data_IF_241715766385
#
_entry.id   IF_241715766385
#
_cell.length_a   1.000
_cell.length_b   1.000
_cell.length_c   1.000
_cell.angle_alpha   90.00
_cell.angle_beta   90.00
_cell.angle_gamma   90.00
#
_symmetry.space_group_name_H-M   'P 1'
#
loop_
_entity.id
_entity.type
_entity.pdbx_description
1 polymer ?
#
# COMPACT_ATOMS: atom_id res chain seq x y z
N UNK A 1 -6.83 -20.41 18.03
CA UNK A 1 -7.54 -19.12 18.41
C UNK A 1 -7.16 -18.07 17.58
N UNK A 2 -6.95 -18.48 16.00
CA UNK A 2 -6.60 -17.08 15.16
C UNK A 2 -7.53 -17.14 14.61
N UNK A 3 -8.88 -17.47 14.21
CA UNK A 3 -9.81 -17.75 13.51
C UNK A 3 -10.56 -16.19 14.05
N UNK A 4 -10.76 -15.81 15.61
CA UNK A 4 -11.54 -14.67 15.76
C UNK A 4 -11.31 -12.86 15.27
N UNK A 5 -9.91 -13.46 15.68
CA UNK A 5 -9.39 -12.07 15.18
C UNK A 5 -9.32 -11.16 13.99
N UNK A 6 -9.03 -12.34 12.80
CA UNK A 6 -9.17 -11.53 11.56
C UNK A 6 -10.39 -11.74 11.13
N UNK A 7 -11.42 -11.61 11.72
CA UNK A 7 -12.70 -12.09 11.34
C UNK A 7 -13.55 -10.24 12.08
N UNK A 8 -12.53 -10.00 13.01
CA UNK A 8 -13.25 -9.28 13.67
C UNK A 8 -12.45 -8.00 13.11
N UNK A 9 -11.25 -8.26 12.61
CA UNK A 9 -10.43 -6.77 11.92
C UNK A 9 -10.93 -6.98 10.21
N UNK A 10 -11.60 -7.68 9.82
CA UNK A 10 -12.18 -7.86 8.63
C UNK A 10 -14.04 -6.75 8.77
N UNK A 11 -14.24 -7.27 9.67
CA UNK A 11 -15.61 -7.01 10.06
C UNK A 11 -15.38 -5.40 9.89
N UNK A 12 -14.70 -5.12 10.67
CA UNK A 12 -14.07 -3.50 11.35
C UNK A 12 -13.84 -2.66 9.85
N UNK A 13 -13.19 -3.36 9.26
CA UNK A 13 -12.71 -2.64 7.87
C UNK A 13 -13.66 -2.61 6.97
N UNK A 14 -14.92 -3.69 6.87
CA UNK A 14 -16.04 -3.35 6.17
C UNK A 14 -16.97 -2.47 6.83
N UNK A 15 -16.29 -2.02 7.85
CA UNK A 15 -17.43 -1.08 8.50
C UNK A 15 -16.71 0.40 8.68
N UNK A 16 -15.52 0.79 8.34
CA UNK A 16 -14.57 1.57 7.84
C UNK A 16 -14.92 1.80 6.48
N UNK A 17 -14.77 1.01 5.51
CA UNK A 17 -15.40 1.24 4.08
C UNK A 17 -16.43 2.76 3.92
N UNK A 18 -17.05 2.43 4.46
CA UNK A 18 -18.64 3.25 4.56
C UNK A 18 -18.16 4.86 4.87
N UNK A 19 -16.68 5.29 5.26
CA UNK A 19 -16.94 5.96 5.77
C UNK A 19 -15.98 7.16 4.47
N UNK A 20 -16.59 8.32 4.29
CA UNK A 20 -16.40 9.44 2.79
C UNK A 20 -14.77 8.96 2.99
N UNK A 21 -14.20 9.14 3.64
CA UNK A 21 -12.31 9.40 3.48
C UNK A 21 -11.91 8.30 2.79
N UNK A 22 -12.03 7.08 3.67
CA UNK A 22 -11.89 5.83 3.02
C UNK A 22 -12.71 5.25 2.00
N UNK A 23 -13.46 5.59 2.10
CA UNK A 23 -13.93 5.04 0.39
C UNK A 23 -12.88 6.26 -1.03
N UNK A 24 -12.82 7.26 -0.63
CA UNK A 24 -11.71 8.08 -1.48
C UNK A 24 -10.47 7.09 -1.52
N UNK A 25 -10.27 6.99 -0.69
CA UNK A 25 -8.88 6.48 -0.48
C UNK A 25 -8.63 4.95 -1.42
N UNK A 26 -10.16 4.23 -0.86
CA UNK A 26 -10.35 3.09 -2.15
C UNK A 26 -10.24 3.21 -3.34
N UNK A 27 -10.78 3.76 -3.23
CA UNK A 27 -11.41 4.50 -5.02
C UNK A 27 -9.87 4.54 -5.70
N UNK A 28 -9.17 5.42 -5.40
CA UNK A 28 -7.67 5.71 -5.64
C UNK A 28 -6.86 4.87 -5.61
N UNK A 29 -6.61 3.91 -5.06
CA UNK A 29 -6.19 2.57 -4.52
C UNK A 29 -6.46 1.92 -5.89
N UNK A 30 -8.19 1.78 -6.03
CA UNK A 30 -8.55 0.84 -7.46
C UNK A 30 -7.97 1.17 -8.72
N UNK A 31 -7.87 2.59 -8.81
CA UNK A 31 -7.29 2.99 -9.84
C UNK A 31 -5.77 3.07 -10.13
N UNK A 32 -4.98 3.05 -9.50
CA UNK A 32 -3.78 2.38 -9.42
C UNK A 32 -3.26 0.99 -9.25
N UNK A 33 -4.28 -0.25 -8.78
CA UNK A 33 -4.12 -1.15 -8.99
C UNK A 33 -4.89 -1.73 -10.58
N UNK A 34 -5.50 -0.58 -11.08
CA UNK A 34 -5.60 -0.80 -11.95
C UNK A 34 -4.79 -0.58 -13.31
N UNK A 35 -4.06 0.66 -13.16
CA UNK A 35 -2.81 0.87 -13.78
C UNK A 35 -1.36 -0.22 -13.61
N UNK A 36 -1.51 -0.57 -12.78
CA UNK A 36 -0.55 -1.77 -12.60
C UNK A 36 -1.04 -2.95 -13.77
N UNK A 37 -2.24 -3.33 -13.58
CA UNK A 37 -2.66 -4.52 -14.37
C UNK A 37 -2.29 -4.18 -16.10
N UNK A 38 -2.70 -2.52 -16.37
CA UNK A 38 -2.70 -2.23 -17.41
C UNK A 38 -1.41 -2.29 -18.23
N UNK A 39 -0.09 -1.75 -17.53
CA UNK A 39 1.01 -1.57 -18.02
C UNK A 39 2.16 -2.74 -17.56
N UNK A 40 1.48 -3.98 -17.53
CA UNK A 40 1.77 -5.33 -17.76
C UNK A 40 1.70 -5.48 -18.92
N UNK A 41 3.16 -5.91 -19.52
CA UNK A 41 2.78 -6.47 -21.33
C UNK A 41 2.23 -8.07 -21.01
N UNK A 42 1.42 -8.42 -21.87
CA UNK A 42 0.83 -9.79 -21.95
C UNK A 42 1.84 -10.33 -22.15
N UNK A 43 2.00 -11.14 -21.43
CA UNK A 43 3.68 -12.31 -21.84
C UNK A 43 2.42 -13.47 -22.64
N UNK A 44 3.37 -13.78 -24.09
CA UNK A 44 2.93 -14.83 -24.32
C UNK A 44 2.39 -16.37 -23.57
N UNK A 45 1.08 -16.37 -23.46
CA UNK A 45 1.67 -17.97 -22.70
C UNK A 45 1.05 -19.24 -23.83
N UNK A 46 0.12 -19.04 -24.63
CA UNK A 46 0.00 -20.01 -25.32
C UNK A 46 -1.02 -19.53 -26.83
N UNK A 47 -1.10 -20.89 -27.73
CA UNK A 47 -2.11 -20.19 -28.48
C UNK A 47 -3.30 -21.24 -28.64
N UNK A 48 -4.31 -21.33 -28.37
CA UNK A 48 -5.78 -22.32 -28.21
C UNK A 48 -6.93 -21.92 -29.60
N UNK A 49 -7.33 -22.55 -29.67
CA UNK A 49 -8.24 -22.61 -30.39
C UNK A 49 -9.81 -21.56 -29.94
N UNK A 50 -9.88 -20.91 -30.95
CA UNK A 50 -10.58 -19.47 -30.75
C UNK A 50 -12.45 -20.20 -30.26
N UNK A 51 -12.96 -19.87 -29.11
CA UNK A 51 -14.41 -20.30 -28.55
C UNK A 51 -14.97 -18.98 -28.42
N UNK A 52 -16.61 -19.19 -28.66
CA UNK A 52 -17.67 -18.15 -28.13
C UNK A 52 -17.48 -17.50 -27.16
N UNK A 53 -17.33 -16.13 -26.93
CA UNK A 53 -16.75 -15.54 -25.47
C UNK A 53 -15.83 -14.82 -24.92
N UNK A 54 -14.93 -15.25 -26.07
CA UNK A 54 -13.09 -15.14 -26.40
C UNK A 54 -13.18 -13.51 -27.27
N UNK A 55 -12.48 -12.36 -26.65
CA UNK A 55 -11.81 -11.62 -27.50
C UNK A 55 -11.79 -11.35 -29.24
N UNK A 56 -12.17 -11.36 -30.38
CA UNK A 56 -11.75 -11.05 -31.46
C UNK A 56 -10.44 -10.57 -32.10
N UNK A 57 -10.16 -9.29 -31.40
CA UNK A 57 -8.87 -8.45 -31.34
C UNK A 57 -7.37 -9.56 -30.83
N UNK A 58 -7.32 -10.60 -29.91
CA UNK A 58 -6.16 -11.51 -29.70
C UNK A 58 -6.06 -12.60 -30.73
N UNK A 59 -6.99 -12.49 -31.73
CA UNK A 59 -6.98 -13.49 -32.60
C UNK A 59 -5.91 -13.34 -33.54
N UNK A 60 -5.09 -14.34 -33.61
CA UNK A 60 -3.50 -14.39 -34.32
C UNK A 60 -3.77 -14.49 -35.88
N UNK A 61 -4.57 -14.22 -36.42
CA UNK A 61 -4.46 -13.75 -38.10
C UNK A 61 -3.18 -14.57 -39.14
N UNK A 62 -2.50 -15.15 -38.36
CA UNK A 62 -1.25 -15.57 -39.53
C UNK A 62 -1.28 -16.84 -39.11
N UNK A 63 -1.16 -17.19 -37.53
CA UNK A 63 -1.09 -18.48 -36.93
C UNK A 63 -2.92 -19.54 -37.42
N UNK A 64 -3.55 -18.52 -37.48
CA UNK A 64 -5.03 -18.82 -37.99
C UNK A 64 -4.81 -19.37 -39.27
N UNK A 65 -4.58 -18.69 -40.30
CA UNK A 65 -4.45 -19.48 -41.83
C UNK A 65 -3.56 -20.51 -41.67
N UNK A 66 -2.60 -20.73 -41.35
CA UNK A 66 -1.94 -21.75 -41.11
C UNK A 66 -2.76 -23.17 -40.32
N UNK A 67 -3.14 -22.84 -39.70
CA UNK A 67 -4.33 -24.01 -39.11
C UNK A 67 -5.72 -24.07 -39.58
N UNK A 68 -5.99 -23.59 -40.34
CA UNK A 68 -7.59 -23.54 -40.88
C UNK A 68 -8.22 -23.21 -40.33
N UNK A 69 -8.14 -22.77 -39.27
CA UNK A 69 -9.25 -22.60 -37.97
C UNK A 69 -8.76 -21.17 -36.98
N UNK A 70 -9.70 -20.24 -36.40
CA UNK A 70 -9.86 -19.25 -35.55
C UNK A 70 -8.12 -19.61 -34.64
N UNK A 71 -7.18 -19.43 -34.47
CA UNK A 71 -6.70 -19.21 -33.33
C UNK A 71 -6.54 -18.29 -32.53
N UNK A 72 -6.58 -18.02 -30.61
CA UNK A 72 -6.58 -16.91 -30.33
C UNK A 72 -5.08 -17.10 -29.58
N UNK A 73 -4.18 -15.84 -29.71
CA UNK A 73 -3.17 -15.54 -28.45
C UNK A 73 -3.97 -15.64 -27.46
N UNK A 74 -3.45 -16.65 -26.21
CA UNK A 74 -3.64 -16.82 -24.80
C UNK A 74 -2.48 -15.89 -24.17
N UNK A 75 -2.76 -14.83 -23.63
CA UNK A 75 -1.49 -14.27 -22.35
C UNK A 75 -1.96 -14.37 -21.28
N UNK A 76 -1.22 -15.13 -20.24
CA UNK A 76 -1.02 -15.45 -19.23
C UNK A 76 -1.15 -13.72 -18.74
N UNK A 77 -2.51 -13.62 -17.43
CA UNK A 77 -2.32 -12.72 -16.86
C UNK A 77 -1.52 -12.99 -16.31
N UNK A 78 -0.44 -12.54 -15.64
CA UNK A 78 0.33 -12.64 -14.31
C UNK A 78 -0.34 -11.90 -13.54
N UNK A 79 -1.56 -12.17 -12.69
CA UNK A 79 -2.45 -11.51 -12.49
C UNK A 79 -1.93 -11.12 -10.77
N UNK A 80 -0.64 -11.66 -10.33
CA UNK A 80 -0.21 -11.45 -9.36
C UNK A 80 0.43 -10.00 -8.90
N UNK A 81 -0.24 -9.18 -8.53
CA UNK A 81 -0.38 -7.67 -8.30
C UNK A 81 0.61 -8.12 -7.02
N UNK A 82 2.05 -7.10 -6.91
CA UNK A 82 2.99 -7.03 -5.86
C UNK A 82 2.14 -5.51 -4.74
N UNK A 83 1.01 -5.99 -3.79
CA UNK A 83 0.92 -4.20 -2.97
C UNK A 83 1.74 -4.61 -2.12
N UNK A 84 2.48 -3.53 -1.74
CA UNK A 84 3.84 -2.85 -0.60
C UNK A 84 3.01 -2.16 0.30
N UNK A 85 3.23 -2.53 1.67
CA UNK A 85 2.58 -1.09 2.55
C UNK A 85 3.86 -1.00 2.95
N UNK A 86 4.37 0.48 2.95
CA UNK A 86 5.41 1.22 3.23
C UNK A 86 4.94 2.12 4.81
N UNK A 87 5.43 1.68 5.98
CA UNK A 87 4.77 2.59 7.25
C UNK A 87 6.10 3.62 7.81
N UNK A 88 5.69 4.56 7.86
CA UNK A 88 6.49 5.30 8.78
C UNK A 88 6.49 5.42 10.31
N UNK A 89 6.77 4.66 11.00
CA UNK A 89 7.08 4.28 12.58
C UNK A 89 7.92 5.40 13.13
N UNK A 90 7.75 6.82 12.76
CA UNK A 90 8.68 7.79 13.66
C UNK A 90 7.59 8.15 15.05
N UNK A 91 8.40 8.42 15.68
CA UNK A 91 7.50 9.14 17.43
C UNK A 91 6.48 10.27 16.57
N UNK A 92 6.78 10.97 15.90
CA UNK A 92 6.02 11.90 15.33
C UNK A 92 4.51 11.23 14.61
N UNK A 93 4.21 9.69 14.62
CA UNK A 93 3.34 8.92 14.55
C UNK A 93 2.59 9.38 15.70
N UNK A 94 2.83 9.24 16.87
CA UNK A 94 2.28 9.38 18.23
C UNK A 94 1.26 10.86 18.63
N UNK A 95 2.15 11.84 17.69
CA UNK A 95 1.04 12.55 18.01
C UNK A 95 -0.68 12.66 17.49
N UNK A 96 -1.30 13.79 17.94
CA UNK A 96 -2.65 13.63 17.63
C UNK A 96 -3.09 14.47 16.68
N UNK A 97 -3.97 14.11 15.99
CA UNK A 97 -4.61 14.42 14.41
C UNK A 97 -5.90 15.23 14.64
N UNK A 98 -6.20 15.86 13.93
CA UNK A 98 -7.16 17.07 13.84
C UNK A 98 -8.34 16.10 14.26
N UNK A 99 -8.79 14.92 14.11
CA UNK A 99 -10.16 14.48 14.80
C UNK A 99 -9.70 13.83 16.69
N UNK A 100 -8.55 14.30 17.04
CA UNK A 100 -8.19 14.08 18.06
C UNK A 100 -7.66 12.49 18.52
N UNK A 101 -7.53 11.71 17.72
CA UNK A 101 -6.84 10.44 17.45
C UNK A 101 -5.88 10.17 17.36
N UNK A 102 -4.63 9.42 17.70
CA UNK A 102 -3.27 9.13 17.45
C UNK A 102 -2.93 8.75 15.96
N UNK A 103 -2.11 9.73 15.46
CA UNK A 103 -1.92 9.23 13.93
C UNK A 103 -1.09 7.76 13.47
N UNK A 104 -0.62 7.25 14.40
CA UNK A 104 -0.33 5.66 14.45
C UNK A 104 -1.84 5.29 14.72
N UNK A 105 -2.65 4.91 15.52
CA UNK A 105 -4.38 4.19 15.26
C UNK A 105 -4.67 4.86 13.80
N UNK A 106 -4.79 5.71 13.49
CA UNK A 106 -5.26 6.15 12.06
C UNK A 106 -4.57 5.55 10.96
N UNK A 107 -3.09 5.59 10.86
CA UNK A 107 -1.86 5.00 10.64
C UNK A 107 -2.19 3.13 10.20
N UNK A 108 -2.86 2.79 11.18
CA UNK A 108 -2.85 1.37 11.50
C UNK A 108 -4.13 1.20 10.38
N UNK A 109 -5.50 1.97 10.84
CA UNK A 109 -6.51 1.81 9.75
C UNK A 109 -6.45 1.74 8.74
N UNK A 110 -6.00 2.79 8.24
CA UNK A 110 -5.51 2.92 6.58
C UNK A 110 -4.59 1.61 6.18
N UNK A 111 -3.55 1.43 6.57
CA UNK A 111 -2.66 0.44 6.19
C UNK A 111 -3.26 -1.16 6.07
N UNK A 112 -4.63 -1.32 7.49
CA UNK A 112 -5.24 -2.58 7.38
C UNK A 112 -6.23 -2.47 5.95
N UNK A 113 -6.92 -1.22 6.10
CA UNK A 113 -8.53 -1.61 4.81
C UNK A 113 -7.66 -1.66 3.65
N UNK A 114 -6.23 -0.74 3.24
CA UNK A 114 -5.97 -0.92 2.03
C UNK A 114 -5.59 -2.32 1.51
N UNK A 115 -4.69 -2.79 2.48
CA UNK A 115 -4.18 -4.28 2.29
C UNK A 115 -5.25 -5.65 2.50
N UNK A 116 -6.28 -5.08 3.29
CA UNK A 116 -7.55 -5.49 2.83
C UNK A 116 -8.15 -5.89 1.35
N UNK A 117 -8.28 -4.43 0.87
CA UNK A 117 -8.61 -4.76 -0.38
C UNK A 117 -7.78 -5.41 -1.17
N UNK A 118 -6.53 -5.25 -1.43
CA UNK A 118 -5.21 -6.02 -2.44
C UNK A 118 -5.79 -7.75 -1.43
N UNK A 119 -5.45 -7.64 -0.71
CA UNK A 119 -5.81 -9.41 -0.24
C UNK A 119 -7.20 -9.69 -1.34
N UNK A 120 -8.24 -8.94 -1.04
CA UNK A 120 -9.47 -9.37 -1.78
C UNK A 120 -9.13 -9.55 -2.98
N UNK A 121 -8.73 -9.03 -3.88
CA UNK A 121 -8.03 -9.00 -5.37
C UNK A 121 -6.72 -10.09 -5.57
N UNK A 122 -6.69 -10.99 -4.49
CA UNK A 122 -5.34 -11.70 -4.61
C UNK A 122 -4.10 -11.32 -4.70
N UNK A 123 -3.99 -9.99 -4.45
CA UNK A 123 -2.66 -9.78 -4.11
C UNK A 123 -1.75 -10.33 -3.02
N UNK A 124 -0.26 -10.02 -3.65
CA UNK A 124 0.28 -10.39 -2.71
C UNK A 124 0.63 -8.89 -1.84
N UNK A 125 0.42 -9.24 -0.42
CA UNK A 125 0.91 -8.62 0.23
C UNK A 125 1.98 -8.52 1.19
N UNK A 126 3.21 -7.67 1.16
CA UNK A 126 4.30 -7.33 1.70
C UNK A 126 4.51 -6.09 2.31
N UNK A 127 5.10 -5.86 3.58
CA UNK A 127 5.54 -3.90 4.29
C UNK A 127 6.56 -3.89 4.54
N UNK A 128 7.24 -3.15 4.82
CA UNK A 128 8.32 -2.32 5.02
C UNK A 128 8.05 -1.37 6.21
N UNK A 129 8.46 -1.28 6.92
CA UNK A 129 8.21 -0.33 8.23
C UNK A 129 9.66 0.07 9.01
N UNK A 130 9.49 1.53 9.71
CA UNK A 130 11.08 1.97 10.23
C UNK A 130 11.01 2.98 10.45
N UNK A 131 12.28 3.80 11.24
CA UNK A 131 12.01 4.90 11.57
C UNK A 131 14.12 4.93 11.60
N UNK A 132 14.54 6.42 11.91
CA UNK A 132 16.11 6.20 11.65
C UNK A 132 16.63 5.71 12.88
N UNK A 133 15.78 4.77 13.42
CA UNK A 133 16.40 3.70 14.62
C UNK A 133 16.84 2.49 13.59
N UNK A 134 15.91 2.25 12.25
CA UNK A 134 16.15 0.96 11.84
C UNK A 134 14.95 1.06 10.88
N UNK A 135 14.92 -0.28 10.01
CA UNK A 135 13.65 -0.39 9.02
C UNK A 135 14.01 -2.38 8.76
N UNK A 136 12.60 -2.40 9.21
CA UNK A 136 12.72 -4.00 9.18
C UNK A 136 11.32 -4.02 7.48
N UNK A 137 11.33 -5.57 7.00
CA UNK A 137 10.90 -5.83 6.01
C UNK A 137 10.05 -6.99 6.28
N UNK A 138 8.65 -7.16 5.65
CA UNK A 138 8.14 -8.54 5.25
C UNK A 138 8.03 -9.23 4.25
N UNK A 139 8.52 -10.13 3.73
CA UNK A 139 8.50 -10.15 1.86
C UNK A 139 6.93 -10.30 1.68
N UNK A 140 6.79 -10.14 0.01
CA UNK A 140 5.71 -10.48 0.13
C UNK A 140 4.50 -11.70 -0.63
N UNK A 141 3.66 -12.17 0.08
CA UNK A 141 3.24 -13.15 -0.25
C UNK A 141 1.07 -13.33 -0.02
N UNK A 142 0.63 -14.12 -0.07
CA UNK A 142 -0.42 -14.23 -0.26
C UNK A 142 -1.11 -14.87 0.86
N UNK A 143 -2.34 -15.00 1.05
CA UNK A 143 -3.22 -14.97 2.26
C UNK A 143 -3.36 -14.46 3.21
N UNK A 144 -4.63 -14.18 4.33
CA UNK A 144 -4.91 -13.68 5.11
C UNK A 144 -3.92 -13.72 6.43
N UNK A 145 -3.70 -15.10 6.20
CA UNK A 145 -2.85 -15.33 8.05
C UNK A 145 -1.42 -14.57 7.82
N UNK A 146 -0.79 -14.31 6.74
CA UNK A 146 0.10 -13.61 6.55
C UNK A 146 0.12 -11.73 6.41
N UNK A 147 -1.58 -11.33 6.04
CA UNK A 147 -1.82 -10.29 6.18
C UNK A 147 -1.78 -10.04 7.88
N UNK A 148 -2.51 -10.60 8.29
CA UNK A 148 -2.48 -10.15 9.73
C UNK A 148 -1.38 -10.60 10.36
N UNK A 149 -0.40 -11.39 10.53
CA UNK A 149 1.02 -10.77 10.94
C UNK A 149 1.93 -9.93 10.88
N UNK A 150 1.59 -9.00 9.00
CA UNK A 150 2.58 -8.37 8.54
C UNK A 150 2.07 -7.03 9.45
N UNK A 151 0.56 -7.28 9.22
CA UNK A 151 -0.07 -6.07 10.32
C UNK A 151 0.07 -5.61 11.70
N UNK A 152 -0.03 -6.91 12.58
CA UNK A 152 0.60 -7.50 13.88
C UNK A 152 1.60 -6.37 13.88
N UNK A 153 2.74 -6.66 13.32
CA UNK A 153 4.57 -6.42 13.45
C UNK A 153 4.19 -4.65 13.20
N UNK A 154 3.71 -4.46 12.28
CA UNK A 154 3.25 -2.84 11.91
C UNK A 154 2.66 -1.97 13.32
N UNK A 155 1.20 -2.81 13.67
CA UNK A 155 0.70 -1.87 14.99
C UNK A 155 1.90 -2.22 16.52
N UNK A 156 2.73 -3.38 16.16
CA UNK A 156 3.69 -3.25 17.54
C UNK A 156 4.87 -2.15 17.19
N UNK A 157 5.44 -1.93 16.29
CA UNK A 157 6.13 -1.31 15.86
C UNK A 157 5.99 0.42 15.66
N UNK A 158 4.34 0.61 15.72
CA UNK A 158 4.03 1.69 16.02
C UNK A 158 3.93 2.10 17.46
N UNK A 159 3.43 1.38 18.01
CA UNK A 159 3.15 1.49 19.35
C UNK A 159 4.27 1.30 20.15
N UNK A 160 5.52 0.71 19.75
CA UNK A 160 7.21 1.28 20.07
C UNK A 160 7.63 2.20 19.72
N UNK A 161 6.93 3.28 18.99
CA UNK A 161 7.72 4.56 18.51
C UNK A 161 8.58 5.19 19.51
N UNK A 162 9.92 4.97 19.22
CA UNK A 162 10.67 6.03 20.48
C UNK A 162 11.71 7.33 19.34
N UNK A 163 11.93 6.75 18.22
CA UNK A 163 13.05 7.00 17.15
C UNK A 163 12.66 7.91 15.96
N UNK A 164 12.83 9.49 15.90
CA UNK A 164 12.50 10.05 14.72
C UNK A 164 11.87 8.95 13.27
N UNK A 165 10.99 10.18 12.79
CA UNK A 165 10.78 9.67 11.29
C UNK A 165 12.06 9.26 10.13
N UNK A 166 12.40 9.04 9.47
CA UNK A 166 13.12 8.76 8.46
C UNK A 166 12.24 8.05 6.93
N UNK A 167 11.49 8.41 6.68
CA UNK A 167 10.68 7.99 5.61
C UNK A 167 11.90 7.76 4.36
N UNK A 168 12.33 8.64 4.33
CA UNK A 168 13.93 8.51 2.96
C UNK A 168 14.41 7.02 2.86
N UNK A 169 15.18 6.77 3.99
CA UNK A 169 15.48 5.70 4.75
C UNK A 169 14.71 4.58 4.54
N UNK A 170 13.51 4.43 4.56
CA UNK A 170 12.11 3.61 4.69
C UNK A 170 12.29 2.69 3.17
N UNK A 171 12.13 4.11 2.40
CA UNK A 171 11.76 4.28 0.98
C UNK A 171 13.48 3.88 -0.30
N UNK A 172 14.31 4.19 0.10
CA UNK A 172 15.42 3.62 -0.31
C UNK A 172 15.72 2.21 -0.21
N UNK A 173 15.62 1.79 1.28
CA UNK A 173 15.56 0.58 1.39
C UNK A 173 14.96 -0.71 1.25
N UNK A 174 13.18 -0.26 0.59
CA UNK A 174 12.31 -0.79 0.20
C UNK A 174 13.06 -1.12 -1.66
N UNK A 175 13.18 0.34 -2.07
CA UNK A 175 13.77 0.45 -3.43
C UNK A 175 14.89 -0.28 -3.97
N UNK A 176 15.61 -0.89 -2.84
CA UNK A 176 17.47 -1.63 -2.81
C UNK A 176 16.87 -3.18 -2.91
N UNK A 177 15.61 -3.26 -1.88
CA UNK A 177 15.19 -4.96 -1.34
C UNK A 177 13.87 -5.20 -2.75
N UNK A 178 13.64 -4.58 -3.54
CA UNK A 178 12.06 -4.53 -4.43
C UNK A 178 12.42 -4.34 -5.56
N UNK A 179 12.70 -5.41 -6.16
CA UNK A 179 12.83 -4.56 -8.17
C UNK A 179 11.48 -4.92 -8.84
N UNK A 180 10.68 -5.61 -8.60
CA UNK A 180 9.52 -5.97 -9.22
C UNK A 180 8.51 -4.75 -9.05
N UNK A 181 7.65 -4.29 -10.24
CA UNK A 181 6.46 -2.85 -10.03
C UNK A 181 5.35 -3.75 -9.66
N UNK A 182 5.55 -2.40 -7.99
CA UNK A 182 4.76 -3.29 -7.17
C UNK A 182 3.27 -1.76 -7.02
N UNK A 183 2.28 -1.82 -6.29
CA UNK A 183 1.58 -0.77 -6.05
C UNK A 183 2.22 -0.63 -4.36
N UNK A 184 2.60 0.29 -4.37
CA UNK A 184 3.39 0.85 -3.20
C UNK A 184 2.48 2.18 -2.26
N UNK A 185 2.04 1.53 -1.22
CA UNK A 185 1.23 2.12 -0.08
C UNK A 185 2.22 2.82 1.10
N UNK A 186 2.19 3.91 0.82
CA UNK A 186 2.82 4.73 1.99
C UNK A 186 2.63 5.70 3.06
N UNK A 187 2.17 5.16 4.20
CA UNK A 187 1.76 5.65 5.32
C UNK A 187 2.50 6.18 6.05
N UNK A 188 2.49 7.79 5.90
CA UNK A 188 3.33 8.60 6.39
C UNK A 188 2.60 10.04 7.33
N UNK A 189 3.41 10.91 8.09
CA UNK A 189 2.26 12.53 8.77
C UNK A 189 2.61 13.23 7.82
N UNK A 190 2.25 14.48 7.97
CA UNK A 190 2.04 15.63 7.06
C UNK A 190 3.69 16.52 6.42
N UNK A 191 4.40 16.01 7.61
CA UNK A 191 5.90 16.29 7.13
C UNK A 191 6.52 16.01 5.93
N UNK A 192 6.18 14.30 5.63
CA UNK A 192 7.05 14.07 4.04
C UNK A 192 5.89 14.02 3.34
N UNK A 193 6.00 13.92 1.75
CA UNK A 193 7.44 14.73 1.87
C UNK A 193 7.95 15.64 1.64
N UNK A 194 8.79 16.36 2.11
CA UNK A 194 9.20 17.38 1.67
C UNK A 194 10.47 17.93 0.62
N UNK A 195 10.98 19.58 0.34
CA UNK A 195 11.70 19.56 -0.54
C UNK A 195 12.89 18.70 -1.39
N UNK A 196 13.02 18.25 0.09
CA UNK A 196 14.39 17.60 -0.56
C UNK A 196 14.40 15.94 -1.50
N UNK A 197 12.47 15.77 -0.84
CA UNK A 197 12.32 14.32 -1.33
C UNK A 197 12.32 14.25 -2.43
N UNK A 198 11.96 15.02 -3.61
CA UNK A 198 11.23 15.56 -5.08
C UNK A 198 11.87 13.71 -5.64
N UNK A 199 13.41 13.85 -5.57
CA UNK A 199 14.16 12.75 -6.05
C UNK A 199 13.92 11.62 -5.73
N UNK A 200 13.69 11.09 -5.01
CA UNK A 200 13.75 10.44 -3.95
C UNK A 200 11.66 9.64 -4.60
N UNK A 201 10.80 10.51 -4.89
CA UNK A 201 9.49 10.32 -5.09
C UNK A 201 9.60 9.74 -6.83
N UNK A 202 10.20 10.71 -7.30
CA UNK A 202 10.58 10.62 -9.26
C UNK A 202 11.19 9.05 -9.39
N UNK A 203 12.07 8.50 -8.49
CA UNK A 203 12.68 7.21 -8.87
C UNK A 203 11.54 5.90 -8.21
N UNK A 204 10.49 6.52 -6.97
CA UNK A 204 10.13 5.60 -6.64
C UNK A 204 8.43 5.18 -7.93
N UNK A 205 7.98 6.34 -8.23
CA UNK A 205 7.20 6.71 -9.91
C UNK A 205 7.97 5.95 -11.16
N UNK A 206 9.31 6.05 -11.18
CA UNK A 206 9.15 5.28 -12.18
C UNK A 206 9.63 3.60 -12.61
N UNK A 207 9.24 2.91 -11.42
CA UNK A 207 9.19 1.53 -11.26
C UNK A 207 8.02 1.10 -10.40
N UNK A 208 7.19 1.70 -9.52
CA UNK A 208 5.80 1.65 -8.78
C UNK A 208 4.78 2.35 -9.03
N UNK A 209 3.71 1.90 -8.94
CA UNK A 209 2.61 2.83 -8.90
C UNK A 209 2.14 2.96 -6.87
N UNK A 210 2.46 4.43 -7.00
CA UNK A 210 2.66 5.40 -5.38
C UNK A 210 1.17 5.90 -5.13
N UNK A 211 0.57 5.45 -4.01
CA UNK A 211 -0.39 5.62 -3.45
C UNK A 211 0.48 6.47 -1.77
N UNK A 212 0.25 7.58 -1.30
CA UNK A 212 0.43 8.17 -0.19
C UNK A 212 -0.57 8.80 0.50
N UNK A 213 -0.31 8.46 1.83
CA UNK A 213 -1.28 8.56 2.87
C UNK A 213 -1.04 9.37 3.77
N UNK A 214 -0.93 10.51 3.51
CA UNK A 214 -0.66 11.69 5.19
C UNK A 214 -1.51 11.73 5.83
N UNK A 215 -0.83 11.25 7.45
CA UNK A 215 -1.76 11.74 8.10
C UNK A 215 -1.09 13.40 8.65
N UNK A 216 -2.25 14.15 8.58
CA UNK A 216 -2.33 15.85 9.41
C UNK A 216 -2.15 15.55 10.69
N UNK A 217 -1.41 16.68 11.19
CA UNK A 217 -1.32 16.94 13.02
C UNK A 217 -2.03 17.41 13.29
N UNK A 218 -2.38 17.58 14.60
CA UNK A 218 -3.56 18.77 15.34
C UNK A 218 -3.02 20.05 15.35
N UNK A 219 -3.75 20.98 14.55
CA UNK A 219 -3.02 22.35 14.81
C UNK A 219 -2.77 23.03 16.40
N UNK A 220 -2.06 23.29 16.09
CA UNK A 220 -1.22 23.53 18.19
C UNK A 220 -2.03 24.86 18.63
N UNK A 221 -3.13 25.70 18.27
CA UNK A 221 -3.64 26.41 18.55
C UNK A 221 -5.28 26.22 18.50
N UNK A 222 -6.21 24.67 18.48
CA UNK A 222 -7.12 23.98 18.61
C UNK A 222 -6.88 23.63 20.34
N UNK A 223 -8.12 24.34 20.85
CA UNK A 223 -8.24 23.78 22.64
C UNK A 223 -8.84 22.05 23.05
N UNK A 224 -7.29 22.00 23.17
CA UNK A 224 -7.52 20.26 23.63
C UNK A 224 -6.19 19.96 23.42
N UNK A 225 -5.22 20.46 23.02
CA UNK A 225 -3.70 20.88 22.95
C UNK A 225 -3.54 20.97 24.12
N UNK A 226 -3.30 20.21 25.27
CA UNK A 226 -2.77 20.36 26.55
C UNK A 226 -1.33 19.80 26.98
N UNK A 227 -1.16 18.45 25.68
CA UNK A 227 0.33 18.32 25.98
C UNK A 227 1.10 18.85 25.13
N UNK A 228 1.98 19.05 25.40
CA UNK A 228 3.33 19.33 24.36
C UNK A 228 3.82 18.66 23.64
N UNK A 229 3.70 18.21 22.13
CA UNK A 229 4.23 17.37 21.09
C UNK A 229 5.23 17.74 20.66
N UNK A 230 6.07 17.18 20.89
CA UNK A 230 7.77 17.62 20.07
C UNK A 230 7.75 16.98 18.08
N UNK A 231 7.21 17.33 17.51
CA UNK A 231 7.47 17.54 16.11
C UNK A 231 8.34 17.12 15.80
N UNK A 232 9.52 16.46 14.88
CA UNK A 232 10.35 17.43 14.04
C UNK A 232 11.18 17.62 15.16
N UNK A 233 11.71 17.97 16.14
CA UNK A 233 12.30 18.78 17.54
C UNK A 233 11.90 20.32 17.40
N UNK A 234 10.43 20.46 17.16
CA UNK A 234 10.16 21.52 17.22
C UNK A 234 8.96 21.72 18.07
N UNK A 235 8.97 22.21 19.28
CA UNK A 235 8.17 22.44 20.53
C UNK A 235 7.79 23.35 19.81
N UNK A 236 6.01 23.17 20.08
CA UNK A 236 5.09 24.15 20.61
C UNK A 236 4.90 24.25 21.87
N UNK A 237 4.84 25.61 22.10
CA UNK A 237 4.16 26.18 22.96
C UNK A 237 3.01 26.26 23.17
N UNK A 238 2.23 26.00 24.22
CA UNK A 238 0.76 26.22 24.01
C UNK A 238 0.59 28.03 23.77
#
# INVERSE_FOLDING_TARGET
MSRSAAGQRLALVRARLSLPTVRKAAGLFEGAHTSILTGKGHDFEDLAEYSPGDEVRDIDWKVSARAGRPIIRRFERDTDVFTQLVVDTGIEMQAAAPSGEIKSDLALVCAETLAYLGAQRGDRLGIVFGNSAGVERFPARHGLSHLDFILDRAEHALAGAEAPADVSAVIEFFLHTRRERSLVLLVTDQLWPGPADERLLRRIRERHELLVVRIADMPPTEKGVEAMAEISGNVFLP
#
